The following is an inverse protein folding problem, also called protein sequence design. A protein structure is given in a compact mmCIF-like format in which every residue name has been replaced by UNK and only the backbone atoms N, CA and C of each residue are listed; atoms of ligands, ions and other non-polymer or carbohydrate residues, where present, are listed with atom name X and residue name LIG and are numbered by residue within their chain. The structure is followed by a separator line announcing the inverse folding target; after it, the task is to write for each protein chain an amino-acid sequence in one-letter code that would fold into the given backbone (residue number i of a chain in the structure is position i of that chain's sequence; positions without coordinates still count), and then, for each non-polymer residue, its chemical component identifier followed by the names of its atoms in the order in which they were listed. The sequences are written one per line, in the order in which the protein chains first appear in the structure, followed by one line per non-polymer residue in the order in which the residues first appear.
data_IF_742567301658
#
_entry.id   IF_742567301658
#
_cell.length_a   1.000
_cell.length_b   1.000
_cell.length_c   1.000
_cell.angle_alpha   90.00
_cell.angle_beta   90.00
_cell.angle_gamma   90.00
#
_symmetry.space_group_name_H-M   'P 1'
#
loop_
_entity.id
_entity.type
_entity.pdbx_description
1 polymer ?
#
# COMPACT_ATOMS: atom_id res chain seq x y z
N UNK A 1 13.66 16.72 -23.99
CA UNK A 1 12.22 17.05 -25.05
C UNK A 1 11.98 18.49 -24.72
N UNK A 2 11.36 19.67 -25.99
CA UNK A 2 11.06 20.83 -25.96
C UNK A 2 9.77 20.81 -24.61
N UNK A 3 9.99 22.29 -23.97
CA UNK A 3 9.13 22.19 -23.22
C UNK A 3 7.56 22.28 -24.00
N UNK A 4 6.58 21.95 -23.04
CA UNK A 4 5.45 21.83 -23.80
C UNK A 4 4.66 21.52 -24.96
N UNK A 5 5.82 19.88 -25.76
CA UNK A 5 5.65 19.35 -26.66
C UNK A 5 4.53 18.67 -26.23
N UNK A 6 5.07 17.36 -24.68
CA UNK A 6 3.93 16.82 -24.27
C UNK A 6 2.31 17.37 -24.42
N UNK A 7 2.52 18.66 -23.63
CA UNK A 7 1.16 19.21 -23.56
C UNK A 7 0.38 19.59 -25.52
N UNK A 8 1.29 19.79 -26.20
CA UNK A 8 0.83 20.08 -27.24
C UNK A 8 0.38 18.83 -28.26
N UNK A 9 1.05 18.03 -28.31
CA UNK A 9 1.07 16.25 -28.44
C UNK A 9 -0.73 15.76 -28.06
N UNK A 10 -0.89 15.91 -26.26
CA UNK A 10 -2.15 15.24 -25.88
C UNK A 10 -2.96 15.99 -26.71
N UNK A 11 -2.86 17.34 -26.94
CA UNK A 11 -4.22 18.66 -27.69
C UNK A 11 -4.62 18.12 -28.86
N UNK A 12 -3.31 17.61 -29.38
CA UNK A 12 -3.72 17.53 -30.71
C UNK A 12 -5.10 16.14 -30.94
N UNK A 13 -4.09 15.22 -29.74
CA UNK A 13 -4.71 13.44 -30.44
C UNK A 13 -5.50 13.07 -29.07
N UNK A 14 -6.02 14.13 -28.69
CA UNK A 14 -7.12 13.90 -27.42
C UNK A 14 -8.54 13.36 -27.91
N UNK A 15 -8.62 14.69 -28.69
CA UNK A 15 -10.04 14.44 -29.78
C UNK A 15 -10.44 12.53 -30.21
N UNK A 16 -9.27 11.99 -30.79
CA UNK A 16 -9.57 10.76 -31.44
C UNK A 16 -8.68 9.51 -30.09
N UNK A 17 -10.12 8.58 -29.45
CA UNK A 17 -9.09 7.78 -28.54
C UNK A 17 -8.41 6.97 -28.95
N UNK A 18 -8.28 6.12 -30.42
CA UNK A 18 -7.81 5.14 -30.70
C UNK A 18 -6.70 6.42 -31.01
N UNK A 19 -6.06 7.04 -31.95
CA UNK A 19 -4.37 7.68 -32.25
C UNK A 19 -4.18 8.12 -30.82
N UNK A 20 -5.17 8.66 -29.36
CA UNK A 20 -4.72 8.68 -28.40
C UNK A 20 -3.99 7.87 -27.35
N UNK A 21 -4.24 6.86 -27.79
CA UNK A 21 -4.13 5.36 -27.50
C UNK A 21 -2.94 5.08 -27.91
N UNK A 22 -3.03 5.01 -29.04
CA UNK A 22 -1.47 4.28 -29.64
C UNK A 22 -0.30 5.07 -29.45
N UNK A 23 -0.37 6.57 -28.93
CA UNK A 23 0.52 7.23 -28.71
C UNK A 23 0.95 6.58 -27.44
N UNK A 24 0.02 7.09 -26.60
CA UNK A 24 0.28 7.41 -24.95
C UNK A 24 0.45 6.16 -24.03
N UNK A 25 -0.49 5.45 -24.46
CA UNK A 25 -0.36 3.76 -23.85
C UNK A 25 1.22 3.28 -24.08
N UNK A 26 1.83 2.91 -25.09
CA UNK A 26 2.86 2.66 -24.89
C UNK A 26 4.28 3.44 -24.60
N UNK A 27 4.12 4.80 -24.00
CA UNK A 27 4.98 5.29 -22.92
C UNK A 27 4.46 5.02 -21.64
N UNK A 28 3.09 4.75 -20.96
CA UNK A 28 2.57 4.32 -20.09
C UNK A 28 3.11 3.17 -19.89
N UNK A 29 3.52 1.79 -20.55
CA UNK A 29 3.66 0.71 -20.72
C UNK A 29 4.92 0.69 -20.32
N UNK A 30 5.89 1.54 -20.84
CA UNK A 30 7.32 1.94 -21.09
C UNK A 30 7.58 2.08 -19.56
N UNK A 31 6.90 2.88 -18.83
CA UNK A 31 7.16 3.30 -17.36
C UNK A 31 6.43 2.83 -16.57
N UNK A 32 5.32 1.79 -16.66
CA UNK A 32 4.88 0.44 -15.64
C UNK A 32 6.17 -0.51 -16.05
N UNK A 33 6.62 -0.53 -16.97
CA UNK A 33 7.58 -1.94 -17.43
C UNK A 33 8.81 -1.36 -16.31
N UNK A 34 9.44 -0.31 -16.48
CA UNK A 34 10.84 0.52 -16.20
C UNK A 34 10.48 0.26 -14.42
N UNK A 35 9.47 0.71 -13.50
CA UNK A 35 8.89 0.26 -12.55
C UNK A 35 9.03 -1.31 -12.17
N UNK A 36 8.35 -1.92 -12.80
CA UNK A 36 8.31 -3.69 -12.25
C UNK A 36 9.92 -3.99 -11.58
N UNK A 37 10.79 -3.11 -12.32
CA UNK A 37 12.74 -3.87 -11.81
C UNK A 37 13.14 -2.35 -11.32
N UNK A 38 12.67 -1.47 -10.88
CA UNK A 38 12.99 -0.26 -10.26
C UNK A 38 13.51 -0.43 -9.17
N UNK A 39 15.13 -0.52 -8.49
CA UNK A 39 15.61 -0.08 -7.45
C UNK A 39 15.78 0.97 -6.79
N UNK A 40 15.25 1.00 -5.60
CA UNK A 40 15.81 2.10 -4.54
C UNK A 40 16.78 2.43 -4.39
N UNK A 41 18.18 1.70 -4.86
CA UNK A 41 19.10 1.75 -4.39
C UNK A 41 20.10 2.38 -5.49
N UNK A 42 19.55 2.21 -6.95
CA UNK A 42 19.91 2.80 -7.81
C UNK A 42 19.48 4.12 -8.31
N UNK A 43 18.41 4.63 -7.72
CA UNK A 43 17.47 5.63 -7.96
C UNK A 43 16.79 5.49 -9.36
N UNK A 44 16.45 3.89 -10.14
CA UNK A 44 16.22 3.81 -10.73
C UNK A 44 14.52 4.29 -11.10
N UNK A 45 13.49 4.24 -9.62
CA UNK A 45 12.44 4.52 -9.89
C UNK A 45 11.60 6.40 -9.99
N UNK A 46 13.03 6.99 -10.00
CA UNK A 46 12.80 8.22 -9.98
C UNK A 46 12.44 8.74 -11.25
N UNK A 47 13.06 8.46 -12.22
CA UNK A 47 12.61 9.23 -13.41
C UNK A 47 11.40 8.54 -14.05
N UNK A 48 11.13 7.38 -14.14
CA UNK A 48 9.09 6.92 -14.16
C UNK A 48 8.84 7.04 -13.54
N UNK A 49 8.68 7.19 -12.10
CA UNK A 49 7.74 8.13 -11.35
C UNK A 49 7.39 9.78 -11.33
N UNK A 50 8.20 10.07 -11.83
CA UNK A 50 8.32 11.73 -12.12
C UNK A 50 7.56 11.94 -13.57
N UNK A 51 8.10 10.97 -14.19
CA UNK A 51 7.21 10.98 -16.13
C UNK A 51 5.92 10.82 -15.47
N UNK A 52 5.10 9.82 -14.80
CA UNK A 52 3.96 9.21 -14.38
C UNK A 52 3.27 10.52 -13.99
N UNK A 53 3.95 11.41 -13.25
CA UNK A 53 3.54 12.52 -12.59
C UNK A 53 3.30 13.83 -13.45
N UNK A 54 4.53 14.32 -14.06
CA UNK A 54 4.03 14.67 -15.29
C UNK A 54 3.19 14.87 -16.02
N UNK A 55 2.75 13.26 -16.76
CA UNK A 55 2.03 12.85 -17.78
C UNK A 55 0.42 12.88 -17.11
N UNK A 56 0.29 12.79 -15.92
CA UNK A 56 -1.14 12.69 -14.87
C UNK A 56 -1.59 14.04 -14.93
N UNK A 57 -0.49 15.52 -14.54
CA UNK A 57 -0.62 16.52 -14.74
C UNK A 57 -0.68 17.24 -15.84
N UNK A 58 -0.66 17.02 -17.18
CA UNK A 58 -1.12 17.43 -18.05
C UNK A 58 -2.59 17.65 -18.41
N UNK A 59 -2.91 19.24 -18.91
CA UNK A 59 -4.40 19.31 -18.93
C UNK A 59 -5.01 19.79 -19.71
N UNK A 60 -5.75 19.39 -20.23
CA UNK A 60 -6.25 19.74 -21.68
C UNK A 60 -8.06 19.66 -21.90
N UNK A 61 -8.22 20.49 -20.76
CA UNK A 61 -9.76 20.42 -20.45
C UNK A 61 -9.82 19.79 -19.18
N UNK A 62 -10.19 18.15 -19.32
CA UNK A 62 -9.88 17.18 -18.17
C UNK A 62 -8.32 16.53 -18.62
N UNK A 63 -8.09 16.10 -17.63
CA UNK A 63 -7.18 14.98 -17.77
C UNK A 63 -7.14 13.66 -18.34
N UNK A 64 -7.08 13.71 -19.73
CA UNK A 64 -7.16 12.43 -20.27
C UNK A 64 -6.21 11.73 -20.72
N UNK A 65 -4.41 11.87 -19.72
CA UNK A 65 -4.27 10.72 -19.45
C UNK A 65 -4.61 10.17 -17.69
N UNK A 66 -4.71 10.98 -17.28
CA UNK A 66 -5.26 10.25 -16.19
C UNK A 66 -6.62 8.52 -16.11
N UNK A 67 -7.70 9.32 -17.68
CA UNK A 67 -8.41 8.60 -17.82
C UNK A 67 -7.82 7.56 -18.44
N UNK A 68 -7.26 7.31 -19.30
CA UNK A 68 -6.15 6.56 -20.60
C UNK A 68 -5.86 5.53 -19.13
N UNK A 69 -5.18 5.83 -18.07
CA UNK A 69 -4.04 5.18 -17.10
C UNK A 69 -5.38 4.45 -16.57
N UNK A 70 -6.98 4.48 -16.37
CA UNK A 70 -7.85 3.72 -15.88
C UNK A 70 -8.51 2.47 -16.67
N UNK A 71 -8.07 2.89 -18.10
CA UNK A 71 -8.18 2.33 -19.35
C UNK A 71 -7.35 1.19 -19.68
N UNK A 72 -5.99 1.64 -19.24
CA UNK A 72 -4.67 0.23 -19.34
C UNK A 72 -5.44 -1.34 -19.01
N UNK A 73 -5.26 -2.33 -19.92
CA UNK A 73 -5.24 -3.37 -18.97
C UNK A 73 -4.78 -3.72 -17.87
N UNK A 74 -3.85 -3.68 -17.56
CA UNK A 74 -3.59 -3.83 -16.37
C UNK A 74 -3.85 -2.86 -15.20
N UNK A 75 -4.50 -2.32 -14.96
CA UNK A 75 -5.10 -0.86 -14.22
C UNK A 75 -5.96 -1.60 -13.08
N UNK A 76 -6.54 -2.78 -13.89
CA UNK A 76 -7.61 -3.50 -12.37
C UNK A 76 -7.58 -4.74 -13.28
N UNK A 77 -6.09 -5.74 -13.31
CA UNK A 77 -6.40 -6.90 -14.15
C UNK A 77 -7.11 -8.37 -13.19
N UNK A 78 -7.43 -8.83 -14.03
CA UNK A 78 -8.37 -10.23 -13.31
C UNK A 78 -7.39 -10.64 -12.36
N UNK A 79 -7.43 -11.10 -11.16
CA UNK A 79 -6.66 -11.77 -10.14
C UNK A 79 -6.57 -13.33 -10.23
N UNK A 80 -6.13 -14.25 -10.59
CA UNK A 80 -5.92 -15.41 -10.77
C UNK A 80 -5.09 -16.37 -9.70
N UNK A 81 -4.14 -16.02 -9.13
CA UNK A 81 -3.89 -16.67 -8.05
C UNK A 81 -4.10 -16.34 -6.62
N UNK A 82 -3.99 -17.88 -5.93
CA UNK A 82 -3.99 -17.66 -4.64
C UNK A 82 -3.68 -16.98 -3.65
N UNK A 83 -2.78 -15.72 -4.22
CA UNK A 83 -2.70 -14.80 -3.50
C UNK A 83 -2.64 -13.42 -3.88
N UNK A 84 -4.51 -13.41 -4.09
CA UNK A 84 -5.28 -11.95 -4.82
C UNK A 84 -4.56 -10.78 -4.03
N UNK A 85 -3.76 -10.48 -2.73
CA UNK A 85 -3.07 -9.58 -2.14
C UNK A 85 -1.58 -9.57 -2.65
N UNK A 86 -1.09 -10.04 -2.84
CA UNK A 86 0.02 -10.50 -3.66
C UNK A 86 0.12 -9.63 -4.65
N UNK A 87 -0.71 -10.46 -5.30
CA UNK A 87 -0.64 -10.24 -7.02
C UNK A 87 -1.17 -9.06 -7.54
N UNK A 88 -2.26 -8.41 -7.22
CA UNK A 88 -2.63 -6.97 -7.09
C UNK A 88 -1.49 -6.45 -6.95
N UNK A 89 -0.73 -6.35 -6.11
CA UNK A 89 0.60 -5.26 -5.80
C UNK A 89 1.80 -5.36 -7.18
N UNK A 90 1.35 -7.09 -7.81
CA UNK A 90 2.44 -6.71 -8.59
C UNK A 90 1.97 -6.48 -9.81
N UNK A 91 0.81 -6.91 -9.88
CA UNK A 91 0.33 -7.27 -11.39
C UNK A 91 -0.77 -5.68 -11.93
N UNK A 92 -1.56 -4.95 -10.94
CA UNK A 92 -1.80 -3.58 -11.27
C UNK A 92 -0.92 -2.43 -11.31
N UNK A 93 -1.35 -1.80 -12.72
CA UNK A 93 -0.32 -0.78 -12.97
C UNK A 93 0.32 -0.25 -12.11
N UNK A 94 -0.51 0.79 -10.92
CA UNK A 94 0.04 1.53 -9.77
C UNK A 94 0.65 0.79 -8.87
N UNK A 95 0.38 -0.92 -8.86
CA UNK A 95 1.13 -1.42 -7.85
C UNK A 95 2.92 -1.40 -8.12
N UNK A 96 3.37 -1.08 -8.79
CA UNK A 96 4.96 -1.13 -9.14
C UNK A 96 4.95 0.32 -8.63
N UNK A 97 4.42 1.05 -8.97
CA UNK A 97 5.02 2.82 -8.58
C UNK A 97 5.01 2.51 -6.88
N UNK A 98 3.72 2.22 -6.29
CA UNK A 98 3.46 2.32 -4.83
C UNK A 98 4.53 1.30 -4.37
N UNK A 99 5.29 -0.24 -4.49
CA UNK A 99 6.07 -1.25 -4.59
C UNK A 99 7.35 -0.35 -3.97
N UNK A 100 7.91 0.85 -4.41
CA UNK A 100 9.13 1.21 -4.21
C UNK A 100 9.21 1.65 -2.28
N UNK A 101 10.37 0.48 -1.64
CA UNK A 101 10.42 0.17 -0.24
C UNK A 101 12.19 0.52 0.14
N UNK A 102 11.97 0.14 1.27
CA UNK A 102 13.48 0.24 1.70
C UNK A 102 13.22 -1.26 2.86
N UNK A 103 12.64 -1.89 2.30
CA UNK A 103 12.13 -2.81 3.45
C UNK A 103 13.00 -4.23 2.76
N UNK A 104 13.78 -4.61 3.93
CA UNK A 104 15.10 -5.87 3.43
C UNK A 104 14.32 -6.75 3.09
N UNK A 105 13.15 -7.23 3.00
CA UNK A 105 11.87 -8.01 2.25
C UNK A 105 11.76 -7.46 0.67
N UNK A 106 11.61 -6.55 0.88
CA UNK A 106 10.95 -6.06 -0.48
C UNK A 106 12.39 -5.40 -1.56
N UNK A 107 13.33 -5.14 -0.53
CA UNK A 107 14.83 -5.08 -1.05
C UNK A 107 16.20 -5.66 -0.45
N UNK A 108 15.93 -6.62 -0.82
CA UNK A 108 17.31 -7.35 -0.26
C UNK A 108 18.59 -6.97 -0.22
N UNK A 109 19.09 -6.58 -1.37
CA UNK A 109 20.31 -5.82 -1.81
C UNK A 109 20.39 -4.49 -1.14
N UNK A 110 19.67 -4.19 -0.41
CA UNK A 110 19.42 -2.80 0.67
C UNK A 110 20.49 -2.78 1.74
N UNK A 111 19.93 -4.18 2.33
CA UNK A 111 20.22 -4.93 3.54
C UNK A 111 21.71 -5.26 3.59
N UNK A 112 22.04 -5.55 2.46
CA UNK A 112 23.72 -5.96 1.91
C UNK A 112 24.67 -5.00 1.50
N UNK A 113 23.97 -4.10 1.09
CA UNK A 113 24.71 -2.59 0.27
C UNK A 113 25.31 -1.71 1.90
N UNK A 114 24.26 -1.67 2.86
CA UNK A 114 23.92 -0.45 3.51
C UNK A 114 23.98 -1.12 5.04
N UNK A 115 23.58 -1.66 5.58
CA UNK A 115 23.92 -2.41 6.91
C UNK A 115 25.23 -3.78 7.14
N UNK A 116 26.12 -4.14 5.86
CA UNK A 116 27.02 -5.06 6.09
C UNK A 116 28.30 -4.33 6.79
N UNK A 117 28.36 -2.83 7.45
CA UNK A 117 28.98 -2.73 8.39
C UNK A 117 28.86 -2.32 9.41
N UNK A 118 29.43 -2.05 10.67
CA UNK A 118 29.09 -1.93 12.45
C UNK A 118 28.61 -0.81 12.84
N UNK A 119 28.25 0.20 11.88
CA UNK A 119 27.74 1.81 12.02
C UNK A 119 26.29 1.94 11.83
N UNK A 120 25.80 2.74 12.66
CA UNK A 120 24.48 3.17 12.02
C UNK A 120 24.77 4.10 11.81
N UNK A 121 24.58 4.72 10.18
CA UNK A 121 24.53 5.39 9.67
C UNK A 121 23.38 6.38 9.20
N UNK A 122 23.56 7.23 10.43
CA UNK A 122 22.31 8.50 10.98
C UNK A 122 21.89 9.16 9.51
N UNK A 123 23.08 9.47 9.00
CA UNK A 123 23.20 10.13 7.30
C UNK A 123 22.25 9.10 6.80
N UNK A 124 22.63 7.70 6.14
CA UNK A 124 21.62 7.02 5.77
C UNK A 124 20.05 6.67 5.72
N UNK A 125 20.12 7.03 6.90
CA UNK A 125 18.76 6.70 7.58
C UNK A 125 17.44 8.17 6.63
N UNK A 126 18.88 9.05 7.59
CA UNK A 126 18.14 10.47 6.73
C UNK A 126 17.93 10.42 5.16
N UNK A 127 18.82 10.29 5.01
CA UNK A 127 18.67 10.30 3.25
C UNK A 127 17.53 9.28 2.95
N UNK A 128 17.61 7.75 3.35
CA UNK A 128 16.40 6.99 2.93
C UNK A 128 14.95 7.40 3.31
N UNK A 129 14.86 8.39 4.16
CA UNK A 129 13.60 8.80 4.72
C UNK A 129 13.08 10.09 3.81
N UNK A 130 14.09 10.88 3.23
CA UNK A 130 14.00 11.98 2.69
C UNK A 130 13.37 11.37 1.20
N UNK A 131 14.34 10.18 0.31
CA UNK A 131 13.80 9.09 -0.92
C UNK A 131 12.54 8.84 -0.56
N UNK A 132 11.82 8.09 0.52
CA UNK A 132 10.65 8.02 0.34
C UNK A 132 9.76 8.74 0.68
N UNK A 133 10.02 10.32 1.22
CA UNK A 133 9.00 11.53 1.44
C UNK A 133 8.63 12.18 -0.15
N UNK A 134 9.85 11.94 -0.67
CA UNK A 134 9.70 12.49 -2.09
C UNK A 134 8.76 11.61 -3.02
N UNK A 135 9.31 9.90 -3.00
CA UNK A 135 8.00 8.81 -3.48
C UNK A 135 6.76 9.37 -2.99
N UNK A 136 6.64 9.43 -1.81
CA UNK A 136 4.92 9.22 -1.63
C UNK A 136 4.61 10.74 -1.92
N UNK A 137 5.54 11.73 -2.11
CA UNK A 137 4.64 13.08 -2.51
C UNK A 137 4.24 12.85 -3.98
N UNK A 138 4.99 12.27 -4.51
CA UNK A 138 5.00 11.81 -6.08
C UNK A 138 3.31 11.24 -6.01
N UNK A 139 3.89 9.85 -5.11
CA UNK A 139 2.36 9.13 -5.22
C UNK A 139 1.17 10.10 -5.23
N UNK A 140 1.02 10.59 -3.70
CA UNK A 140 0.08 11.72 -3.58
C UNK A 140 -0.27 12.31 -4.53
N UNK A 141 0.48 12.98 -5.14
CA UNK A 141 -0.05 14.31 -6.26
C UNK A 141 -0.51 13.35 -7.55
N UNK A 142 -0.03 12.32 -8.16
CA UNK A 142 -0.58 11.33 -8.96
C UNK A 142 -2.00 10.89 -8.53
N UNK A 143 -2.26 10.01 -7.31
CA UNK A 143 -3.50 9.80 -6.88
C UNK A 143 -4.04 11.30 -6.92
N UNK A 144 -4.23 11.97 -6.26
CA UNK A 144 -4.84 13.59 -6.08
C UNK A 144 -5.29 13.82 -7.81
N UNK A 145 -4.23 14.03 -8.47
CA UNK A 145 -4.69 14.10 -9.73
C UNK A 145 -5.80 12.93 -10.33
N UNK A 146 -5.84 11.71 -10.39
CA UNK A 146 -6.54 10.94 -10.75
C UNK A 146 -7.54 11.09 -10.35
N UNK A 147 -8.34 11.36 -8.90
CA UNK A 147 -9.10 11.03 -8.22
C UNK A 147 -9.89 12.51 -8.37
N UNK A 148 -9.05 13.54 -8.60
CA UNK A 148 -9.38 15.23 -8.76
C UNK A 148 -10.39 15.10 -10.31
N UNK A 149 -9.46 14.07 -11.47
CA UNK A 149 -10.55 14.18 -12.81
C UNK A 149 -11.62 13.26 -12.67
N UNK A 150 -12.66 13.57 -13.29
CA UNK A 150 -14.24 12.80 -13.30
C UNK A 150 -13.76 11.79 -13.98
N UNK A 151 -13.14 11.53 -14.99
CA UNK A 151 -13.04 10.49 -15.70
C UNK A 151 -12.48 9.56 -15.35
N UNK A 152 -11.59 9.27 -14.52
CA UNK A 152 -10.85 8.16 -13.81
C UNK A 152 -11.36 8.49 -12.37
N UNK A 153 -11.97 9.28 -11.50
CA UNK A 153 -12.44 9.25 -10.20
C UNK A 153 -12.36 8.01 -9.76
N UNK A 154 -13.59 7.52 -10.07
CA UNK A 154 -14.26 6.09 -9.70
C UNK A 154 -13.80 4.77 -9.38
N UNK A 155 -12.63 4.77 -11.16
CA UNK A 155 -11.70 3.57 -11.12
C UNK A 155 -10.98 3.81 -10.31
N UNK A 156 -9.94 4.85 -9.90
CA UNK A 156 -9.24 5.10 -8.69
C UNK A 156 -9.71 4.77 -7.56
N UNK A 157 -10.92 5.42 -6.94
CA UNK A 157 -11.42 5.13 -5.89
C UNK A 157 -11.63 3.34 -5.39
N UNK A 158 -12.22 2.90 -6.34
CA UNK A 158 -12.01 1.33 -6.48
C UNK A 158 -10.89 0.47 -6.66
N UNK A 159 -9.92 1.19 -7.54
CA UNK A 159 -8.61 0.33 -6.81
C UNK A 159 -8.03 0.28 -5.78
N UNK A 160 -8.45 1.57 -4.87
CA UNK A 160 -7.65 1.59 -3.24
C UNK A 160 -8.57 0.48 -2.38
N UNK A 161 -9.83 0.87 -2.92
CA UNK A 161 -10.83 -0.72 -1.98
C UNK A 161 -10.13 -2.10 -2.43
N UNK A 162 -9.93 -2.45 -3.65
CA UNK A 162 -10.02 -3.84 -4.14
C UNK A 162 -8.64 -4.03 -3.58
N UNK A 163 -7.13 -3.21 -3.74
CA UNK A 163 -5.87 -3.52 -3.01
C UNK A 163 -6.66 -3.44 -1.62
N UNK A 164 -7.48 -2.87 -0.10
CA UNK A 164 -7.41 -3.10 0.52
C UNK A 164 -8.24 -4.55 0.63
N UNK A 165 -8.91 -4.54 0.37
CA UNK A 165 -10.37 -6.04 0.49
C UNK A 165 -9.18 -7.24 -0.07
N UNK A 166 -8.69 -7.11 -0.74
CA UNK A 166 -7.29 -8.67 -1.23
C UNK A 166 -6.17 -8.75 -0.02
N UNK A 167 -6.51 -7.22 1.00
CA UNK A 167 -5.19 -7.40 2.01
C UNK A 167 -5.96 -7.72 3.59
N UNK A 168 -7.32 -7.78 2.93
CA UNK A 168 -7.55 -7.72 4.79
C UNK A 168 -7.09 -8.65 5.65
N UNK A 169 -6.63 -9.89 5.01
CA UNK A 169 -6.07 -11.18 5.97
C UNK A 169 -4.85 -10.37 6.48
N UNK A 170 -3.84 -9.64 6.45
CA UNK A 170 -2.82 -8.55 6.79
C UNK A 170 -3.44 -8.13 8.68
N UNK A 171 -4.56 -8.38 9.28
CA UNK A 171 -4.80 -7.61 9.89
C UNK A 171 -5.05 -9.46 10.76
N UNK A 172 -4.62 -10.30 10.34
CA UNK A 172 -4.75 -11.49 11.27
C UNK A 172 -3.68 -11.74 12.35
N UNK A 173 -4.22 -12.49 13.42
CA UNK A 173 -2.99 -13.17 14.37
C UNK A 173 -1.51 -13.64 13.06
N UNK A 174 -2.21 -14.71 12.68
CA UNK A 174 -1.26 -15.60 11.98
C UNK A 174 -1.60 -15.07 10.33
N UNK A 175 -0.45 -14.21 9.59
CA UNK A 175 -0.32 -13.68 8.62
C UNK A 175 0.02 -15.11 7.50
N UNK A 176 -0.05 -14.74 6.49
CA UNK A 176 0.82 -15.80 5.21
C UNK A 176 1.48 -14.21 4.79
N UNK A 177 2.38 -13.88 5.15
CA UNK A 177 2.72 -12.56 4.26
C UNK A 177 3.37 -12.84 3.09
N UNK A 178 3.40 -13.93 2.10
CA UNK A 178 4.09 -14.26 0.79
C UNK A 178 2.67 -14.53 0.46
N UNK A 179 1.35 -13.98 0.61
CA UNK A 179 0.38 -13.80 0.04
C UNK A 179 -0.16 -12.85 0.03
N UNK A 180 0.35 -11.58 0.55
CA UNK A 180 -0.39 -10.64 0.63
C UNK A 180 1.10 -9.42 0.32
N UNK A 181 0.38 -8.12 0.01
CA UNK A 181 0.88 -7.46 -0.42
C UNK A 181 2.30 -6.98 0.67
N UNK A 182 3.22 -6.47 0.08
CA UNK A 182 4.60 -5.68 1.36
C UNK A 182 3.93 -5.01 1.98
N UNK A 183 5.30 -4.66 3.17
CA UNK A 183 4.68 -3.41 4.26
C UNK A 183 5.22 -2.17 3.51
N UNK A 184 6.35 -1.85 2.63
CA UNK A 184 6.45 -0.88 1.70
C UNK A 184 5.17 -0.64 0.86
N UNK A 185 4.81 -0.93 0.02
CA UNK A 185 3.56 -0.96 -0.52
C UNK A 185 2.56 -0.72 0.05
N UNK A 186 2.10 -0.93 1.10
CA UNK A 186 0.86 -0.51 2.27
C UNK A 186 1.11 0.55 2.42
N UNK A 187 1.97 0.89 3.63
CA UNK A 187 2.68 1.95 3.79
C UNK A 187 2.81 3.07 2.76
N UNK A 188 3.06 2.94 1.67
CA UNK A 188 2.93 4.07 1.15
C UNK A 188 1.15 4.48 0.43
N UNK A 189 0.60 3.52 0.10
CA UNK A 189 -0.45 3.79 -0.30
C UNK A 189 -1.11 4.33 1.21
N UNK A 190 -1.11 4.00 2.76
CA UNK A 190 -1.63 4.71 3.83
C UNK A 190 -0.94 5.69 3.70
N UNK A 191 0.22 6.70 3.22
CA UNK A 191 1.07 7.89 3.16
C UNK A 191 -0.38 8.40 2.39
N UNK A 192 -0.45 7.96 1.15
CA UNK A 192 -1.05 8.80 -0.33
C UNK A 192 -3.00 9.09 0.38
N UNK A 193 -3.49 7.92 1.12
CA UNK A 193 -4.97 8.29 1.60
C UNK A 193 -4.80 9.18 2.80
N UNK A 194 -3.68 9.67 3.49
CA UNK A 194 -3.46 10.55 4.55
C UNK A 194 -3.80 11.70 4.13
N UNK A 195 -2.55 11.85 3.27
CA UNK A 195 -2.60 13.26 2.63
C UNK A 195 -3.49 13.79 1.75
N UNK A 196 -4.25 12.70 1.35
CA UNK A 196 -5.84 12.99 0.57
C UNK A 196 -7.02 13.39 1.62
N UNK A 197 -6.79 12.67 2.66
CA UNK A 197 -7.46 13.33 3.97
C UNK A 197 -7.60 14.45 4.71
N UNK A 198 -6.30 14.98 4.44
CA UNK A 198 -5.73 16.23 5.39
C UNK A 198 -6.58 17.18 4.86
N UNK A 199 -7.79 17.70 4.08
CA UNK A 199 -8.35 18.43 3.91
C UNK A 199 -9.91 18.32 3.74
N UNK A 200 -10.42 16.93 4.69
CA UNK A 200 -11.31 16.79 4.93
C UNK A 200 -12.20 17.18 6.11
N UNK A 201 -13.12 17.80 5.97
CA UNK A 201 -14.33 18.57 6.88
C UNK A 201 -14.88 17.13 7.58
N UNK A 202 -15.14 16.87 8.86
CA UNK A 202 -15.85 15.87 9.34
C UNK A 202 -17.14 16.04 9.21
N UNK A 203 -17.70 17.31 9.18
CA UNK A 203 -18.89 17.63 9.05
C UNK A 203 -19.70 17.31 7.19
N UNK A 204 -18.63 16.73 6.52
CA UNK A 204 -18.92 16.39 5.12
C UNK A 204 -18.95 14.56 5.03
N UNK A 205 -18.17 14.03 6.35
CA UNK A 205 -18.37 12.32 6.37
C UNK A 205 -19.86 11.74 6.64
N UNK A 206 -20.31 11.14 6.15
CA UNK A 206 -21.19 10.18 6.66
C UNK A 206 -21.23 8.90 7.48
N UNK A 207 -21.22 9.25 8.59
CA UNK A 207 -20.93 8.28 9.41
C UNK A 207 -21.66 6.92 9.83
N UNK A 208 -22.45 7.11 9.01
CA UNK A 208 -23.75 5.96 8.61
C UNK A 208 -22.86 5.26 7.48
N UNK A 209 -22.05 5.37 6.53
CA UNK A 209 -20.86 4.58 5.74
C UNK A 209 -21.29 3.10 5.86
N UNK A 210 -20.35 2.89 6.88
CA UNK A 210 -19.70 1.53 7.27
C UNK A 210 -21.08 0.74 6.92
N UNK A 211 -22.20 1.08 6.80
CA UNK A 211 -23.38 0.12 7.21
C UNK A 211 -24.43 0.31 5.79
N UNK A 212 -23.41 1.33 5.01
CA UNK A 212 -24.28 0.78 3.41
C UNK A 212 -24.22 -0.03 2.69
N UNK A 213 -25.26 -0.71 1.96
CA UNK A 213 -25.32 -1.57 1.06
C UNK A 213 -23.66 -1.66 -0.01
N UNK A 214 -23.57 -0.34 -0.31
CA UNK A 214 -22.60 0.19 -1.52
C UNK A 214 -21.37 0.62 -0.84
N UNK A 215 -21.17 0.04 0.40
CA UNK A 215 -19.67 -0.12 1.67
C UNK A 215 -18.87 -0.68 0.37
N UNK A 216 -17.61 -0.20 0.25
CA UNK A 216 -16.76 -0.73 -0.62
C UNK A 216 -15.93 -1.76 0.36
N UNK A 217 -15.88 -1.69 1.89
CA UNK A 217 -14.89 -2.30 3.14
C UNK A 217 -16.35 -2.91 3.82
N UNK A 218 -16.31 -4.28 4.03
CA UNK A 218 -16.79 -4.87 4.95
C UNK A 218 -16.78 -4.78 6.51
N UNK A 219 -17.33 -4.12 7.41
CA UNK A 219 -16.76 -4.44 8.52
C UNK A 219 -17.87 -5.26 9.45
N UNK A 220 -18.49 -6.27 8.98
CA UNK A 220 -19.26 -7.27 9.57
C UNK A 220 -18.95 -7.89 10.72
N UNK A 221 -17.79 -8.54 10.20
CA UNK A 221 -16.61 -9.63 11.80
C UNK A 221 -15.65 -8.83 12.49
N UNK A 222 -15.77 -7.64 12.19
CA UNK A 222 -15.49 -6.75 13.08
C UNK A 222 -15.78 -6.59 14.34
N UNK A 223 -14.54 -6.86 14.93
CA UNK A 223 -14.67 -7.18 17.01
C UNK A 223 -15.09 -5.16 17.06
N UNK A 224 -16.47 -5.19 17.63
CA UNK A 224 -17.21 -4.11 17.99
C UNK A 224 -16.76 -3.37 19.54
N UNK A 225 -16.45 -2.04 19.97
CA UNK A 225 -16.48 -1.52 21.36
C UNK A 225 -16.78 -1.86 22.04
N UNK A 226 -18.29 -2.05 22.13
CA UNK A 226 -19.18 -2.13 22.72
C UNK A 226 -20.83 -2.75 22.47
N UNK A 227 -20.59 -3.80 21.64
CA UNK A 227 -21.66 -4.69 20.95
C UNK A 227 -21.47 -6.01 20.67
N UNK A 228 -22.24 -6.69 20.87
CA UNK A 228 -22.31 -8.49 20.40
C UNK A 228 -22.18 -8.11 18.88
N UNK A 229 -21.79 -9.92 18.33
CA UNK A 229 -22.19 -10.39 16.48
C UNK A 229 -23.64 -10.34 16.97
N UNK A 230 -24.59 -10.58 17.84
CA UNK A 230 -26.18 -10.65 17.61
C UNK A 230 -26.73 -9.52 17.35
N UNK A 231 -26.33 -8.70 18.99
CA UNK A 231 -27.11 -7.21 18.54
C UNK A 231 -26.86 -6.51 17.51
N UNK A 232 -25.78 -6.13 16.76
CA UNK A 232 -25.81 -5.80 15.10
C UNK A 232 -26.10 -6.38 14.52
N UNK A 233 -26.07 -7.73 14.31
CA UNK A 233 -27.35 -8.08 13.28
C UNK A 233 -28.27 -7.96 13.62
N UNK A 234 -29.47 -7.59 14.74
CA UNK A 234 -30.84 -6.66 15.13
C UNK A 234 -30.78 -5.02 14.70
N UNK A 235 -29.54 -4.58 15.28
CA UNK A 235 -29.45 -3.29 15.06
C UNK A 235 -29.71 -3.27 13.19
N UNK A 236 -28.71 -4.23 12.85
CA UNK A 236 -28.76 -3.48 10.96
C UNK A 236 -29.71 -4.01 10.80
N UNK A 237 -30.85 -5.01 11.17
CA UNK A 237 -31.98 -5.47 10.38
C UNK A 237 -33.04 -4.56 10.93
N UNK A 238 -32.80 -4.02 11.77
CA UNK A 238 -33.99 -2.78 12.28
C UNK A 238 -32.98 -1.21 11.47
N UNK A 239 -32.36 -1.09 11.17
CA UNK A 239 -31.48 -0.27 10.65
C UNK A 239 -31.99 0.02 9.17
N UNK A 240 -32.02 -1.47 8.96
CA UNK A 240 -32.23 -2.05 6.97
C UNK A 240 -33.88 -1.18 7.07
N UNK A 241 -34.96 -1.99 7.83
CA UNK A 241 -36.56 -1.95 7.90
C UNK A 241 -36.78 -0.37 8.52
N UNK A 242 -35.95 0.56 9.13
CA UNK A 242 -36.21 2.05 9.16
C UNK A 242 -35.71 2.85 7.47
N UNK A 243 -34.86 2.16 6.99
CA UNK A 243 -34.71 3.17 5.83
C UNK A 243 -35.33 2.60 4.71
N UNK A 244 -35.64 1.64 4.72
CA UNK A 244 -37.08 0.52 3.61
C UNK A 244 -38.30 1.76 3.69
N UNK A 245 -38.59 2.36 4.87
CA UNK A 245 -39.96 2.72 4.89
C UNK A 245 -39.71 4.05 4.72
N UNK A 246 -38.70 4.77 4.80
CA UNK A 246 -38.29 6.33 4.25
C UNK A 246 -38.19 6.59 2.65
N UNK A 247 -38.73 5.74 2.28
CA UNK A 247 -38.12 5.75 0.54
C UNK A 247 -39.48 5.89 0.35
N UNK A 248 -39.90 7.19 -1.21
CA UNK A 248 -41.06 7.33 -1.34
C UNK A 248 -40.73 6.42 -2.27
N UNK A 249 -42.61 6.08 -2.50
CA UNK A 249 -43.01 4.67 -3.35
C UNK A 249 -42.73 5.31 -5.14
N UNK A 250 -42.02 5.38 -5.84
CA UNK A 250 -41.55 5.66 -7.08
C UNK A 250 -40.40 6.07 -7.73
N UNK A 251 -39.14 5.06 -7.38
CA UNK A 251 -38.35 5.69 -7.89
C UNK A 251 -36.98 4.51 -7.70
N UNK A 252 -36.73 3.57 -8.36
CA UNK A 252 -35.81 2.32 -8.48
C UNK A 252 -34.27 3.32 -8.36
N UNK A 253 -33.85 3.97 -7.00
CA UNK A 253 -32.53 4.38 -6.90
C UNK A 253 -31.85 4.20 -5.72
N UNK A 254 -30.86 3.24 -5.45
CA UNK A 254 -30.05 3.08 -4.18
C UNK A 254 -29.71 4.32 -3.43
N UNK A 255 -29.97 4.38 -1.98
CA UNK A 255 -29.21 5.42 -1.55
C UNK A 255 -28.07 6.02 -2.19
N UNK A 256 -28.37 7.51 -2.31
CA UNK A 256 -26.96 8.48 -3.26
C UNK A 256 -25.95 8.17 -2.59
N UNK A 257 -24.90 7.79 -4.03
CA UNK A 257 -23.67 7.53 -3.68
C UNK A 257 -22.68 8.23 -2.89
N UNK A 258 -22.04 7.91 -1.84
CA UNK A 258 -21.51 8.59 -0.92
C UNK A 258 -20.37 9.28 -1.27
N UNK A 259 -20.20 10.39 -0.79
CA UNK A 259 -19.02 11.65 -1.88
C UNK A 259 -17.65 11.29 -1.51
N UNK A 260 -16.50 12.03 -1.87
CA UNK A 260 -15.55 11.58 -1.53
C UNK A 260 -14.88 11.32 -0.29
N UNK A 261 -15.35 12.49 0.18
CA UNK A 261 -14.58 12.98 1.52
C UNK A 261 -15.49 11.63 2.39
N UNK A 262 -16.49 11.09 2.31
CA UNK A 262 -16.99 9.75 2.99
C UNK A 262 -16.30 8.57 2.79
N UNK A 263 -15.62 8.44 1.23
CA UNK A 263 -15.41 7.55 1.07
C UNK A 263 -14.13 7.39 1.32
N UNK A 264 -12.81 8.14 1.10
CA UNK A 264 -11.25 8.35 1.47
C UNK A 264 -11.52 8.50 2.67
N UNK A 265 -11.68 9.27 3.62
CA UNK A 265 -12.02 8.82 5.40
C UNK A 265 -12.25 7.66 5.66
N UNK A 266 -13.34 6.68 5.33
CA UNK A 266 -13.16 5.36 5.44
C UNK A 266 -12.45 4.51 4.89
N UNK A 267 -11.85 4.50 3.50
CA UNK A 267 -10.82 3.82 3.10
C UNK A 267 -9.08 4.40 3.57
N UNK A 268 -9.11 5.33 4.34
CA UNK A 268 -7.89 5.75 4.68
C UNK A 268 -7.46 4.81 6.44
N UNK A 269 -8.95 5.10 7.13
CA UNK A 269 -9.09 4.33 8.83
C UNK A 269 -8.99 2.97 8.01
N UNK A 270 -9.63 2.33 7.45
CA UNK A 270 -8.90 0.74 7.30
C UNK A 270 -8.03 0.83 7.07
N UNK A 271 -7.40 1.73 5.73
CA UNK A 271 -5.97 1.15 5.60
C UNK A 271 -4.49 1.62 6.65
N UNK A 272 -4.97 1.95 7.83
CA UNK A 272 -4.35 2.45 8.69
C UNK A 272 -4.12 0.89 9.85
N UNK A 273 -5.74 0.13 9.50
CA UNK A 273 -5.71 -1.16 10.21
C UNK A 273 -4.95 -2.11 9.58
N UNK A 274 -4.45 -1.90 8.12
CA UNK A 274 -3.90 -3.61 7.52
C UNK A 274 -2.49 -2.35 6.80
N UNK A 275 -1.66 -1.61 6.97
CA UNK A 275 -0.67 -1.53 7.06
C UNK A 275 0.31 -0.62 8.12
N UNK A 276 -0.69 0.31 8.73
CA UNK A 276 0.59 0.67 10.09
C UNK A 276 0.11 -0.53 11.25
N UNK A 277 -0.76 -0.88 11.96
CA UNK A 277 -0.86 -1.77 12.91
C UNK A 277 0.12 -2.69 12.75
N UNK A 278 -0.23 -3.87 11.58
CA UNK A 278 0.70 -4.70 11.23
C UNK A 278 2.09 -4.98 10.95
N UNK A 279 2.19 -3.99 10.56
CA UNK A 279 4.18 -3.27 10.62
C UNK A 279 4.41 -2.50 11.88
N UNK A 280 3.92 -1.96 12.84
CA UNK A 280 4.47 -2.24 14.20
C UNK A 280 4.38 -2.92 14.47
N UNK A 281 3.20 -4.58 15.05
CA UNK A 281 3.32 -5.22 15.29
C UNK A 281 4.34 -6.50 14.94
N UNK A 282 4.63 -6.65 13.64
CA UNK A 282 5.78 -7.06 13.15
C UNK A 282 7.19 -6.13 13.67
N UNK A 283 7.33 -4.86 13.70
CA UNK A 283 8.92 -4.45 14.30
C UNK A 283 8.86 -4.99 15.31
N UNK A 284 7.88 -4.53 16.58
CA UNK A 284 7.60 -5.24 17.41
C UNK A 284 8.10 -6.65 18.09
N UNK A 285 7.47 -7.47 17.48
CA UNK A 285 7.44 -9.03 17.39
C UNK A 285 9.73 -9.03 16.74
N UNK A 286 10.21 -8.32 15.86
CA UNK A 286 11.55 -8.42 15.46
C UNK A 286 12.23 -7.73 16.52
N UNK A 287 11.84 -6.87 17.21
CA UNK A 287 12.63 -6.31 18.28
C UNK A 287 12.84 -7.03 19.50
N UNK A 288 11.75 -7.88 19.88
CA UNK A 288 11.59 -8.83 20.66
C UNK A 288 12.87 -10.30 20.65
N UNK A 289 12.44 -10.68 19.69
CA UNK A 289 12.96 -11.63 18.94
C UNK A 289 14.61 -11.76 18.74
N UNK A 290 14.88 -10.59 19.01
CA UNK A 290 16.54 -9.75 18.69
C UNK A 290 16.89 -9.40 20.03
N UNK A 291 16.28 -9.04 21.08
CA UNK A 291 16.32 -9.42 22.44
C UNK A 291 16.65 -10.21 23.13
N UNK A 292 16.04 -11.73 22.65
CA UNK A 292 15.51 -12.74 23.57
C UNK A 292 16.72 -13.83 22.37
N UNK A 293 16.96 -13.80 21.62
CA UNK A 293 18.79 -13.77 20.92
C UNK A 293 19.53 -13.77 21.34
N UNK A 294 19.51 -12.36 22.28
CA UNK A 294 21.05 -11.74 22.26
C UNK A 294 21.28 -12.51 23.93
N UNK A 295 20.28 -12.33 24.57
CA UNK A 295 19.70 -12.99 25.75
C UNK A 295 20.32 -14.72 25.45
N UNK A 296 20.13 -15.08 24.59
CA UNK A 296 20.57 -16.41 24.87
C UNK A 296 21.95 -16.87 24.38
N UNK A 297 22.21 -16.03 23.22
CA UNK A 297 23.89 -15.80 22.88
C UNK A 297 24.21 -15.56 24.14
N UNK A 298 24.14 -14.62 24.59
CA UNK A 298 25.10 -14.05 26.10
C UNK A 298 25.14 -14.77 27.24
N UNK A 299 24.24 -15.97 27.67
CA UNK A 299 23.87 -17.16 28.56
C UNK A 299 24.52 -18.34 28.27
N UNK A 300 24.47 -18.83 26.78
CA UNK A 300 25.78 -19.54 25.96
C UNK A 300 27.35 -19.57 26.37
N UNK A 301 27.54 -17.86 25.54
CA UNK A 301 28.64 -17.59 26.16
C UNK A 301 29.20 -17.65 27.40
N UNK A 302 28.06 -16.91 28.24
CA UNK A 302 29.07 -17.28 29.59
C UNK A 302 29.27 -18.30 30.54
N UNK A 303 28.30 -19.40 29.97
CA UNK A 303 28.31 -20.27 30.78
C UNK A 303 29.58 -21.53 29.83
N UNK A 304 30.49 -21.52 29.00
CA UNK A 304 31.36 -21.58 27.88
C UNK A 304 31.96 -23.02 28.73
N UNK A 305 33.00 -22.38 29.94
CA UNK A 305 33.29 -23.50 30.86
C UNK A 305 32.61 -24.81 30.91
N UNK A 306 31.49 -24.88 31.25
CA UNK A 306 30.41 -25.36 31.67
C UNK A 306 30.28 -26.63 30.57
N UNK A 307 30.25 -26.00 29.33
CA UNK A 307 29.62 -27.12 28.22
C UNK A 307 30.66 -27.24 27.07
N UNK A 308 32.26 -26.39 27.15
CA UNK A 308 33.49 -26.26 25.82
C UNK A 308 34.12 -28.18 26.58
N UNK A 309 34.12 -28.56 27.59
CA UNK A 309 34.90 -30.40 27.81
C UNK A 309 33.49 -31.17 27.32
N UNK A 310 32.28 -30.82 26.92
CA UNK A 310 31.15 -31.68 27.03
C UNK A 310 31.21 -32.51 25.51
N UNK A 311 30.08 -33.38 25.55
CA UNK A 311 30.15 -34.18 24.00
C UNK A 311 28.85 -32.86 22.93
N UNK A 312 28.47 -31.94 23.25
CA UNK A 312 27.72 -30.93 23.24
C UNK A 312 28.46 -29.52 22.61
N UNK A 313 29.49 -29.68 22.98
CA UNK A 313 30.82 -28.46 22.91
C UNK A 313 30.47 -28.20 21.45
N UNK A 314 30.53 -28.87 20.10
CA UNK A 314 30.56 -28.49 18.75
C UNK A 314 29.28 -28.10 18.87
N UNK A 315 28.08 -28.34 19.02
CA UNK A 315 26.45 -28.01 18.92
C UNK A 315 26.68 -26.52 19.46
N UNK A 316 27.16 -26.42 20.30
CA UNK A 316 26.88 -25.14 20.96
C UNK A 316 27.43 -24.07 20.51
N UNK A 317 29.05 -24.50 20.13
CA UNK A 317 29.66 -23.27 19.05
C UNK A 317 28.90 -23.15 17.93
N UNK A 318 28.27 -23.69 16.92
CA UNK A 318 27.65 -23.98 15.78
C UNK A 318 26.59 -23.19 16.60
N UNK A 319 25.70 -23.39 17.50
CA UNK A 319 24.45 -22.45 17.79
C UNK A 319 24.67 -20.88 18.17
N UNK A 320 26.07 -20.23 18.83
CA UNK A 320 26.85 -19.62 19.26
C UNK A 320 26.81 -18.62 17.27
N UNK A 321 28.11 -19.32 16.43
CA UNK A 321 28.00 -18.54 15.70
C UNK A 321 26.26 -18.03 14.94
N UNK A 322 25.41 -19.33 14.58
CA UNK A 322 24.06 -18.87 13.84
C UNK A 322 23.68 -18.07 14.66
N UNK A 323 23.49 -18.11 16.01
CA UNK A 323 22.95 -16.59 16.83
C UNK A 323 23.15 -15.53 16.04
N UNK A 324 24.51 -15.36 16.05
CA UNK A 324 25.58 -14.25 16.06
C UNK A 324 25.28 -13.84 14.51
N UNK A 325 25.01 -14.50 13.66
CA UNK A 325 24.81 -14.38 12.29
C UNK A 325 23.25 -13.78 12.14
N UNK A 326 22.47 -14.89 12.74
CA UNK A 326 20.57 -14.09 12.83
C UNK A 326 20.57 -12.93 13.62
N UNK A 327 21.66 -12.77 14.44
CA UNK A 327 21.37 -11.39 15.27
C UNK A 327 22.10 -10.12 14.57
N UNK A 328 22.88 -10.46 13.41
CA UNK A 328 23.33 -9.65 12.79
C UNK A 328 22.74 -9.13 11.79
N UNK A 329 21.53 -10.21 11.02
CA UNK A 329 20.48 -10.71 10.27
C UNK A 329 18.84 -9.65 10.63
N UNK A 330 18.75 -9.69 12.20
CA UNK A 330 17.82 -9.06 12.56
C UNK A 330 17.92 -7.48 12.75
N UNK A 331 19.36 -7.19 13.24
CA UNK A 331 19.75 -5.83 13.34
C UNK A 331 20.24 -4.88 12.37
N UNK A 332 20.62 -5.50 11.01
CA UNK A 332 20.03 -4.77 9.66
C UNK A 332 18.44 -4.37 9.32
#
# INVERSE_FOLDING_TARGET
MPRGFLTELVARTQHDNEAFSEVFSPVLQGLYTMMLTASVIEDEHRAPLQALFELTDIRVGNRPLCKLITEQKQFMAKLVLPTPGREIARVSFLGPFLSVSVFAEDEPKLAEKFFSGSSSDKALVKMLHSELENVRSLQHKIFHLMIANQDSRDQSLNYIAEVLKHNEKRAQIQVEERALAGDGFMLNLLSVLQNLSVKIKLSRVDFMYPFHPDAQVSIKNDTRLKFTSQEAADWLEEFANQSSSNQPAGGSESRPRSNFSTLCWFLTLHCHHLALIPALHKYQRRVRAARDLQKLLDETAAAEAQWRDTPFADRNRQFIRRWKQQLKKLNK
#
